data_IF_336374081736
#
_entry.id   IF_336374081736
#
_cell.length_a   1.000
_cell.length_b   1.000
_cell.length_c   1.000
_cell.angle_alpha   90.00
_cell.angle_beta   90.00
_cell.angle_gamma   90.00
#
_symmetry.space_group_name_H-M   'P 1'
#
loop_
_entity.id
_entity.type
_entity.pdbx_description
1 polymer ?
#
# COMPACT_ATOMS: atom_id res chain seq x y z
N UNK A 1 -2.37 0.97 -15.72
CA UNK A 1 -2.74 1.98 -14.46
C UNK A 1 -1.71 1.30 -13.02
N UNK A 2 -1.08 2.57 -12.67
CA UNK A 2 0.42 1.44 -12.06
C UNK A 2 -0.29 1.54 -10.23
N UNK A 3 -1.31 2.42 -10.17
CA UNK A 3 -1.77 2.64 -8.85
C UNK A 3 -2.01 1.34 -7.88
N UNK A 4 -1.58 1.48 -6.73
CA UNK A 4 -1.78 0.24 -5.84
C UNK A 4 -2.91 0.35 -5.30
N UNK A 5 -3.61 -0.52 -5.24
CA UNK A 5 -5.09 -0.90 -4.48
C UNK A 5 -4.71 -1.89 -3.82
N UNK A 6 -5.67 -1.90 -1.92
CA UNK A 6 -6.02 -2.61 -0.97
C UNK A 6 -7.06 -3.50 -1.12
N UNK A 7 -6.81 -4.82 -0.60
CA UNK A 7 -7.50 -5.79 -0.94
C UNK A 7 -8.72 -6.29 0.45
N UNK A 8 -9.66 -5.95 0.37
CA UNK A 8 -10.86 -6.34 1.71
C UNK A 8 -10.42 -7.67 2.19
N UNK A 9 -9.38 -7.78 3.59
CA UNK A 9 -9.79 -9.27 3.89
C UNK A 9 -10.44 -9.10 4.81
N UNK A 10 -11.73 -8.86 5.19
CA UNK A 10 -12.64 -9.38 5.78
C UNK A 10 -13.89 -8.80 5.37
N UNK A 11 -14.65 -9.96 5.10
CA UNK A 11 -15.61 -10.41 4.26
C UNK A 11 -16.79 -9.84 5.00
N UNK A 12 -17.22 -9.64 6.30
CA UNK A 12 -18.08 -9.31 6.95
C UNK A 12 -17.94 -7.56 6.85
N UNK A 13 -17.31 -6.99 6.44
CA UNK A 13 -16.92 -5.51 6.48
C UNK A 13 -17.63 -4.88 5.07
N UNK A 14 -18.77 -4.50 4.63
CA UNK A 14 -19.34 -4.74 3.42
C UNK A 14 -19.65 -3.36 3.21
N UNK A 15 -20.06 -2.32 4.35
CA UNK A 15 -20.22 -1.20 4.02
C UNK A 15 -19.83 -0.07 3.69
N UNK A 16 -18.30 0.25 3.84
CA UNK A 16 -17.30 1.14 3.33
C UNK A 16 -15.92 1.02 3.41
N UNK A 17 -15.79 -0.46 2.44
CA UNK A 17 -13.77 -0.41 2.39
C UNK A 17 -12.96 0.67 1.69
N UNK A 18 -12.54 1.03 1.99
CA UNK A 18 -11.20 2.35 1.28
C UNK A 18 -10.04 1.29 0.43
N UNK A 19 -10.25 1.28 -0.43
CA UNK A 19 -9.32 0.56 -1.35
C UNK A 19 -8.23 1.19 -1.78
N UNK A 20 -8.38 2.69 -1.61
CA UNK A 20 -7.40 3.37 -1.89
C UNK A 20 -6.57 3.74 -1.47
N UNK A 21 -5.27 3.83 -1.76
CA UNK A 21 -3.85 4.44 -1.07
C UNK A 21 -2.91 4.63 -1.92
N UNK A 22 -2.50 6.03 -1.33
CA UNK A 22 -1.59 7.23 -2.72
C UNK A 22 -0.42 6.54 -2.81
N UNK A 23 -0.35 5.51 -3.29
CA UNK A 23 1.35 4.46 -3.34
C UNK A 23 1.08 3.96 -5.01
N UNK A 24 1.88 4.00 -5.65
CA UNK A 24 2.24 3.56 -6.95
C UNK A 24 3.47 2.25 -7.04
N UNK A 25 3.28 1.18 -7.88
CA UNK A 25 4.31 0.27 -8.67
C UNK A 25 5.22 0.54 -9.42
N UNK A 26 6.51 1.11 -9.53
CA UNK A 26 7.63 1.21 -10.10
C UNK A 26 7.39 0.55 -11.20
N UNK A 27 7.49 -0.95 -10.63
CA UNK A 27 7.81 -2.30 -11.30
C UNK A 27 9.20 -2.87 -10.04
N UNK A 28 9.63 -3.53 -11.62
CA UNK A 28 10.47 -4.70 -10.87
C UNK A 28 11.73 -4.32 -11.58
N UNK A 29 13.09 -4.24 -10.35
CA UNK A 29 14.41 -3.88 -11.07
C UNK A 29 15.34 -4.88 -10.53
N UNK A 30 15.60 -5.81 -11.68
CA UNK A 30 16.15 -7.30 -11.59
C UNK A 30 14.92 -7.68 -10.50
N UNK A 31 15.64 -8.23 -9.57
CA UNK A 31 14.50 -9.26 -8.54
C UNK A 31 13.97 -8.52 -7.41
N UNK A 32 14.32 -6.92 -7.16
CA UNK A 32 13.44 -6.15 -6.28
C UNK A 32 12.56 -5.15 -7.28
N UNK A 33 11.42 -5.95 -6.17
CA UNK A 33 9.60 -5.20 -6.84
C UNK A 33 9.89 -3.98 -5.94
N UNK A 34 9.18 -2.56 -6.44
CA UNK A 34 9.78 -1.17 -5.84
C UNK A 34 7.85 -0.79 -6.01
N UNK A 35 8.18 0.40 -4.83
CA UNK A 35 6.48 1.02 -4.61
C UNK A 35 6.90 2.28 -4.05
N UNK A 36 6.41 3.41 -4.89
CA UNK A 36 6.20 4.73 -3.85
C UNK A 36 4.89 4.63 -3.20
N UNK A 37 5.51 5.36 -2.27
CA UNK A 37 4.08 5.91 -1.21
C UNK A 37 4.21 7.05 -0.81
N UNK A 38 3.09 7.91 -0.60
CA UNK A 38 3.17 9.30 -0.04
C UNK A 38 3.75 8.56 1.62
N UNK A 39 3.93 9.70 2.17
CA UNK A 39 3.88 9.76 4.05
C UNK A 39 3.13 9.22 4.71
N UNK A 40 2.39 8.90 5.47
CA UNK A 40 1.12 8.31 6.09
C UNK A 40 0.74 8.97 6.74
N UNK A 41 -0.58 9.34 6.28
CA UNK A 41 -1.26 10.62 6.77
C UNK A 41 -1.68 10.21 8.06
N UNK A 42 -2.07 11.12 9.48
CA UNK A 42 -3.39 10.55 10.20
C UNK A 42 -4.20 9.31 10.14
N UNK A 43 -4.79 9.72 8.81
CA UNK A 43 -6.06 8.99 8.50
C UNK A 43 -6.04 8.04 7.49
N UNK A 44 -4.24 7.64 7.14
CA UNK A 44 -4.38 7.01 6.36
C UNK A 44 -3.38 5.49 7.03
N UNK A 45 -3.14 6.03 7.98
CA UNK A 45 -1.80 4.99 8.69
C UNK A 45 -2.53 3.54 8.54
N UNK A 46 -3.57 3.31 8.77
CA UNK A 46 -4.38 1.76 8.83
C UNK A 46 -3.82 1.49 7.35
N UNK A 47 -4.41 1.88 6.50
CA UNK A 47 -4.40 1.41 5.23
C UNK A 47 -2.60 1.35 4.42
N UNK A 48 -1.74 2.20 5.43
CA UNK A 48 -0.60 2.60 4.87
C UNK A 48 0.01 0.67 5.36
N UNK A 49 -0.18 0.26 6.61
CA UNK A 49 0.37 -1.04 6.93
C UNK A 49 -0.67 -1.89 6.65
N UNK A 50 -1.65 -1.68 6.05
CA UNK A 50 -2.42 -3.27 5.24
C UNK A 50 -2.00 -3.15 3.86
N UNK A 51 -1.12 -2.01 3.02
CA UNK A 51 -0.05 -2.11 1.95
C UNK A 51 1.19 -2.93 2.17
N UNK A 52 1.81 -2.86 2.79
CA UNK A 52 2.85 -3.27 3.66
C UNK A 52 2.87 -4.47 3.56
N UNK A 53 1.95 -4.71 4.23
CA UNK A 53 1.31 -6.67 4.59
C UNK A 53 0.88 -7.53 3.51
N UNK A 54 0.11 -6.38 2.47
CA UNK A 54 -0.60 -6.90 1.34
C UNK A 54 0.63 -7.05 0.46
N UNK A 55 1.55 -6.52 0.19
CA UNK A 55 2.77 -6.48 -0.48
C UNK A 55 3.64 -7.11 -0.45
N UNK A 56 3.82 -7.54 0.79
CA UNK A 56 5.08 -8.10 1.60
C UNK A 56 6.00 -7.43 1.60
N UNK A 57 6.36 -6.21 1.84
CA UNK A 57 7.04 -4.96 1.61
C UNK A 57 7.82 -6.07 3.12
N UNK A 58 9.40 -5.62 2.51
CA UNK A 58 10.72 -6.58 3.49
C UNK A 58 10.85 -4.97 4.06
N UNK A 59 11.01 -3.82 3.27
CA UNK A 59 11.88 -2.57 3.51
C UNK A 59 10.98 -1.98 3.76
N UNK A 60 11.19 -0.73 4.68
CA UNK A 60 10.66 0.87 4.32
C UNK A 60 11.60 1.95 3.96
N UNK A 61 12.14 2.50 3.42
CA UNK A 61 13.27 3.62 3.30
C UNK A 61 12.00 5.13 3.22
N UNK A 62 12.68 6.10 4.08
CA UNK A 62 11.61 6.89 4.37
C UNK A 62 12.97 8.37 3.41
N UNK A 63 12.43 8.67 2.58
CA UNK A 63 13.05 9.79 2.33
C UNK A 63 12.87 11.17 2.32
N UNK A 64 13.63 12.03 3.39
CA UNK A 64 13.71 13.32 3.54
C UNK A 64 13.36 14.30 3.03
#
# INVERSE_FOLDING_TARGET
NSRVRLVQTNPNQQKNFNDYINATSIGRIRDVSLLTAQYPLSTTIAEFWSMIYEQHVAIVAVLL
#
